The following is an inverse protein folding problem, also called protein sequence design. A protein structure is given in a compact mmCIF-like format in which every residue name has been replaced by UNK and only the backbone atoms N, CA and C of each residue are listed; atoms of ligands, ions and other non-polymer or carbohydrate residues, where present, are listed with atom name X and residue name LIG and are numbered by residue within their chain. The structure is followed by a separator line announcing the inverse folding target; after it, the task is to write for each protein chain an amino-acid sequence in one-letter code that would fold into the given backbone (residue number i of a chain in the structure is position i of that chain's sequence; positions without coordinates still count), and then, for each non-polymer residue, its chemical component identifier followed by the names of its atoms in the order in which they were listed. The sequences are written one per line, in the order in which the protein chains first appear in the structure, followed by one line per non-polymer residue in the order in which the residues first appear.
data_IF_170580169522
#
_entry.id   IF_170580169522
#
_cell.length_a   1.000
_cell.length_b   1.000
_cell.length_c   1.000
_cell.angle_alpha   90.00
_cell.angle_beta   90.00
_cell.angle_gamma   90.00
#
_symmetry.space_group_name_H-M   'P 1'
#
loop_
_entity.id
_entity.type
_entity.pdbx_description
1 polymer ?
#
# COMPACT_ATOMS: atom_id res chain seq x y z
N UNK A 1 -22.38 -4.10 -16.16
CA UNK A 1 -20.59 -2.61 -15.68
C UNK A 1 -20.04 -3.53 -15.03
N UNK A 2 -18.85 -3.73 -15.51
CA UNK A 2 -17.61 -4.52 -15.17
C UNK A 2 -17.07 -3.97 -14.36
N UNK A 3 -17.15 -4.14 -12.89
CA UNK A 3 -16.36 -3.40 -11.39
C UNK A 3 -14.81 -3.66 -12.51
N UNK A 4 -14.27 -2.84 -12.54
CA UNK A 4 -12.87 -2.50 -12.74
C UNK A 4 -11.93 -2.86 -11.42
N UNK A 5 -11.59 -4.50 -11.62
CA UNK A 5 -10.97 -4.86 -10.54
C UNK A 5 -9.07 -4.60 -10.49
N UNK A 6 -8.87 -3.20 -11.60
CA UNK A 6 -7.78 -2.93 -11.90
C UNK A 6 -7.36 -2.31 -10.61
N UNK A 7 -5.83 -2.28 -9.87
CA UNK A 7 -5.37 -1.69 -9.14
C UNK A 7 -5.29 -0.11 -9.85
N UNK A 8 -5.64 1.36 -8.70
CA UNK A 8 -6.18 2.81 -9.37
C UNK A 8 -4.51 2.92 -9.51
N UNK A 9 -4.25 3.71 -10.58
CA UNK A 9 -2.69 4.19 -10.43
C UNK A 9 -2.42 5.52 -9.40
N UNK A 10 -1.66 5.15 -9.08
CA UNK A 10 -0.50 6.98 -8.02
C UNK A 10 -0.39 7.91 -9.41
N UNK A 11 -1.06 9.28 -8.92
CA UNK A 11 -1.13 10.52 -10.21
C UNK A 11 0.80 10.75 -9.72
N UNK A 12 0.53 11.35 -8.39
CA UNK A 12 1.29 12.29 -8.12
C UNK A 12 1.71 11.57 -6.41
N UNK A 13 3.01 11.86 -5.52
CA UNK A 13 3.68 11.35 -4.42
C UNK A 13 4.78 12.64 -3.78
N UNK A 14 4.12 13.19 -3.09
CA UNK A 14 5.10 14.10 -2.26
C UNK A 14 4.78 13.84 -0.39
N UNK A 15 5.89 15.06 -0.09
CA UNK A 15 5.44 15.08 1.41
C UNK A 15 4.14 15.30 2.42
N UNK A 16 3.44 14.27 2.59
CA UNK A 16 2.13 14.12 3.33
C UNK A 16 1.03 14.26 2.47
N UNK A 17 1.17 14.20 1.17
CA UNK A 17 0.32 13.99 -0.04
C UNK A 17 0.37 12.46 -1.05
N UNK A 18 -0.41 11.82 -1.23
CA UNK A 18 -0.70 11.20 -2.59
C UNK A 18 -1.52 11.33 -3.21
N UNK A 19 -1.78 11.35 -4.37
CA UNK A 19 -2.75 11.87 -5.11
C UNK A 19 -2.80 10.11 -6.30
N UNK A 20 -4.15 10.11 -6.21
CA UNK A 20 -4.35 8.46 -6.80
C UNK A 20 -5.51 8.56 -7.79
N UNK A 21 -5.62 7.96 -8.83
CA UNK A 21 -6.75 8.20 -10.08
C UNK A 21 -7.86 8.04 -9.71
N UNK A 22 -9.06 8.53 -9.80
CA UNK A 22 -10.45 8.72 -9.94
C UNK A 22 -10.56 9.44 -8.32
N UNK A 23 -9.51 9.77 -7.84
CA UNK A 23 -9.79 10.67 -6.24
C UNK A 23 -10.19 11.94 -6.63
N UNK A 24 -10.79 12.84 -6.28
CA UNK A 24 -10.94 14.22 -6.08
C UNK A 24 -9.79 14.88 -4.94
N UNK A 25 -9.98 14.26 -3.63
CA UNK A 25 -8.64 14.74 -2.85
C UNK A 25 -7.65 13.60 -2.61
N UNK A 26 -6.43 14.15 -2.38
CA UNK A 26 -5.53 13.37 -1.99
C UNK A 26 -5.53 12.43 -0.58
N UNK A 27 -4.64 11.54 -0.63
CA UNK A 27 -4.66 11.11 1.04
C UNK A 27 -3.15 11.47 1.44
N UNK A 28 -2.99 11.79 2.60
CA UNK A 28 -2.23 11.41 3.37
C UNK A 28 -1.37 10.52 4.10
N UNK A 29 -2.41 9.29 4.52
CA UNK A 29 -1.49 8.42 3.58
C UNK A 29 -2.46 7.49 3.29
N UNK A 30 -2.14 6.43 2.11
CA UNK A 30 -3.45 5.20 1.88
C UNK A 30 -3.33 3.65 1.40
N UNK A 31 -4.42 3.11 2.02
CA UNK A 31 -4.81 1.83 1.33
C UNK A 31 -4.43 1.57 -0.74
N UNK A 32 -3.80 1.04 -0.95
CA UNK A 32 -5.01 0.77 -2.73
C UNK A 32 -4.73 -0.66 -2.56
N UNK A 33 -5.76 -0.33 -3.65
CA UNK A 33 -5.72 -2.10 -4.20
C UNK A 33 -6.77 -2.16 -4.87
N UNK A 34 -6.95 -3.71 -5.67
CA UNK A 34 -7.73 -3.96 -7.04
C UNK A 34 -9.16 -3.36 -6.78
N UNK A 35 -9.76 -3.05 -7.39
CA UNK A 35 -11.04 -1.93 -7.74
C UNK A 35 -11.27 -0.27 -6.55
N UNK A 36 -10.00 0.08 -5.74
CA UNK A 36 -10.01 1.22 -5.45
C UNK A 36 -8.84 1.69 -4.37
N UNK A 37 -9.38 2.45 -3.72
CA UNK A 37 -8.36 3.14 -2.61
C UNK A 37 -9.10 4.00 -1.47
N UNK A 38 -8.75 3.95 -0.05
CA UNK A 38 -8.70 4.57 0.85
C UNK A 38 -7.87 5.36 1.91
N UNK A 39 -8.38 6.25 2.90
CA UNK A 39 -7.01 6.51 3.36
C UNK A 39 -6.19 5.26 4.74
N UNK A 40 -5.25 5.47 4.85
CA UNK A 40 -4.71 4.36 5.76
C UNK A 40 -4.92 5.14 6.97
N UNK A 41 -5.42 4.83 8.04
CA UNK A 41 -5.55 5.26 9.75
C UNK A 41 -5.49 3.99 10.33
N UNK A 42 -3.73 4.80 10.56
CA UNK A 42 -2.87 3.61 11.22
C UNK A 42 -3.88 3.05 12.93
N UNK A 43 -4.81 3.84 13.39
CA UNK A 43 -5.35 3.68 14.65
C UNK A 43 -6.28 2.87 14.20
N UNK A 44 -6.80 2.04 13.21
CA UNK A 44 -7.93 1.02 13.12
C UNK A 44 -7.17 -0.28 13.22
N UNK A 45 -5.88 -0.19 13.42
CA UNK A 45 -4.60 -1.79 13.04
C UNK A 45 -3.69 -1.52 14.14
N UNK A 46 -2.92 -0.57 14.89
CA UNK A 46 -1.99 -0.26 16.31
C UNK A 46 -1.18 -0.10 15.24
N UNK A 47 -1.16 0.08 13.74
CA UNK A 47 0.52 0.50 13.04
C UNK A 47 1.01 1.86 13.64
N UNK A 48 2.16 1.64 13.50
CA UNK A 48 2.59 2.93 14.16
C UNK A 48 4.36 3.27 13.41
N UNK A 49 5.52 3.75 13.80
CA UNK A 49 7.12 3.87 13.29
C UNK A 49 7.39 2.43 13.86
N UNK A 50 6.90 1.96 14.99
CA UNK A 50 7.41 0.57 16.10
C UNK A 50 5.42 0.56 16.65
N UNK A 51 5.13 -0.59 16.26
CA UNK A 51 5.42 -1.85 16.18
C UNK A 51 5.78 -2.23 14.29
N UNK A 52 5.30 -0.97 13.74
CA UNK A 52 4.88 -1.09 12.11
C UNK A 52 3.90 -1.60 11.53
N UNK A 53 4.00 -1.70 10.39
CA UNK A 53 2.88 -2.59 9.48
C UNK A 53 2.37 -3.32 10.11
N UNK A 54 1.18 -3.58 10.29
CA UNK A 54 -0.03 -5.26 10.80
C UNK A 54 -0.44 -6.14 10.01
N UNK A 55 -0.51 -6.72 10.66
CA UNK A 55 -1.24 -8.09 9.07
C UNK A 55 -2.55 -7.79 8.99
N UNK A 56 -3.45 -7.02 9.70
CA UNK A 56 -4.29 -6.39 9.47
C UNK A 56 -4.90 -5.21 8.32
N UNK A 57 -3.21 -4.30 8.27
CA UNK A 57 -3.43 -3.46 7.02
C UNK A 57 -3.21 -4.51 5.96
N UNK A 58 -2.39 -5.49 5.84
CA UNK A 58 -2.32 -6.20 4.50
C UNK A 58 -3.03 -6.91 4.44
N UNK A 59 -3.88 -7.58 5.04
CA UNK A 59 -5.44 -8.54 5.26
C UNK A 59 -6.29 -7.81 4.16
N UNK A 60 -6.80 -6.57 4.35
CA UNK A 60 -7.43 -5.68 3.54
C UNK A 60 -7.57 -5.65 2.16
N UNK A 61 -6.18 -5.60 1.84
CA UNK A 61 -5.70 -5.34 0.64
C UNK A 61 -5.48 -6.80 -0.15
N UNK A 62 -5.27 -8.26 0.35
CA UNK A 62 -5.52 -9.63 0.16
C UNK A 62 -7.28 -10.17 0.05
N UNK A 63 -8.14 -9.01 0.87
CA UNK A 63 -8.99 -9.27 0.60
C UNK A 63 -10.39 -9.04 -0.83
N UNK A 64 -9.56 -7.60 -0.93
CA UNK A 64 -9.45 -6.95 -2.27
C UNK A 64 -9.11 -8.03 -3.24
N UNK A 65 -8.05 -8.80 -2.94
CA UNK A 65 -8.12 -9.48 -4.14
C UNK A 65 -6.49 -9.12 -4.73
N UNK A 66 -5.64 -9.04 -4.08
CA UNK A 66 -4.42 -8.51 -4.30
C UNK A 66 -3.22 -9.77 -4.63
N UNK A 67 -2.93 -9.85 -5.09
CA UNK A 67 -1.65 -11.10 -5.70
C UNK A 67 -0.22 -10.59 -5.16
N UNK A 68 -0.03 -9.34 -5.28
CA UNK A 68 1.10 -8.88 -5.10
C UNK A 68 1.21 -7.36 -4.33
N UNK A 69 1.54 -7.17 -3.21
CA UNK A 69 2.02 -6.06 -2.19
C UNK A 69 3.05 -5.32 -2.28
N UNK A 70 3.08 -4.21 -2.42
CA UNK A 70 4.07 -3.22 -1.57
C UNK A 70 4.13 -2.32 -0.65
N UNK A 71 4.92 -2.38 0.11
CA UNK A 71 4.79 -1.41 1.58
C UNK A 71 6.03 -0.44 1.26
N UNK A 72 5.85 0.99 1.44
CA UNK A 72 5.96 2.02 1.70
C UNK A 72 6.58 2.11 3.58
N UNK A 73 7.79 2.47 3.70
CA UNK A 73 8.65 2.44 4.60
C UNK A 73 8.28 3.83 5.28
N UNK A 74 8.01 4.76 4.35
CA UNK A 74 7.83 6.49 4.72
C UNK A 74 9.25 6.55 3.62
N UNK A 75 8.90 8.32 3.64
CA UNK A 75 10.08 9.17 2.45
C UNK A 75 11.47 8.32 3.26
N UNK A 76 11.25 8.77 4.28
CA UNK A 76 12.64 8.66 5.49
C UNK A 76 13.07 6.86 6.01
N UNK A 77 11.85 6.33 5.47
CA UNK A 77 11.99 4.46 5.93
C UNK A 77 11.84 4.42 7.31
N UNK A 78 11.17 4.95 8.00
CA UNK A 78 11.35 5.30 9.62
C UNK A 78 10.42 4.50 10.04
N UNK A 79 8.98 3.97 9.02
CA UNK A 79 7.75 3.10 9.05
C UNK A 79 8.97 1.71 9.04
N UNK A 80 8.66 0.75 10.39
CA UNK A 80 9.05 -0.85 10.12
C UNK A 80 8.02 -1.62 9.46
N UNK A 81 8.42 -2.61 9.34
CA UNK A 81 8.15 -3.64 8.50
C UNK A 81 8.08 -5.10 9.49
N UNK A 82 7.05 -6.00 10.57
CA UNK A 82 7.83 -6.78 11.30
C UNK A 82 7.86 -7.64 10.68
N UNK A 83 8.52 -8.77 11.15
CA UNK A 83 8.72 -10.20 10.68
C UNK A 83 7.72 -10.73 10.15
N UNK A 84 7.18 -10.78 11.55
CA UNK A 84 5.42 -11.64 11.73
C UNK A 84 4.96 -10.92 9.82
N UNK A 85 4.76 -9.92 9.89
CA UNK A 85 3.89 -9.59 8.44
C UNK A 85 4.22 -10.12 7.17
N UNK A 86 6.05 -10.27 7.11
CA UNK A 86 6.76 -9.84 6.04
C UNK A 86 6.47 -11.79 5.95
N UNK A 87 6.17 -12.60 6.96
CA UNK A 87 6.16 -14.20 7.29
C UNK A 87 4.84 -14.75 6.48
N UNK A 88 3.75 -13.90 7.22
CA UNK A 88 2.31 -13.98 6.99
C UNK A 88 1.57 -14.13 5.78
N UNK A 89 3.01 -12.99 4.91
CA UNK A 89 2.32 -12.78 3.27
C UNK A 89 3.43 -13.84 2.50
N UNK A 90 4.14 -14.23 2.67
CA UNK A 90 5.17 -15.32 2.44
C UNK A 90 4.24 -16.95 2.43
N UNK A 91 3.70 -17.16 4.25
CA UNK A 91 3.53 -18.11 3.84
C UNK A 91 1.85 -18.15 3.32
N UNK A 92 1.31 -17.15 2.51
CA UNK A 92 0.28 -17.27 1.40
C UNK A 92 0.62 -17.15 0.11
N UNK A 93 2.20 -17.21 -0.28
CA UNK A 93 3.09 -16.83 -1.76
C UNK A 93 2.83 -16.09 -1.99
N UNK A 94 2.37 -14.86 -1.32
CA UNK A 94 2.22 -13.46 -1.96
C UNK A 94 3.98 -12.86 -1.86
N UNK A 95 3.58 -11.94 -3.38
CA UNK A 95 5.11 -11.91 -3.62
C UNK A 95 4.81 -9.79 -2.57
N UNK A 96 6.02 -9.75 -2.22
CA UNK A 96 6.22 -8.86 -1.37
C UNK A 96 7.42 -7.44 -1.56
N UNK A 97 6.75 -6.59 -1.60
CA UNK A 97 8.29 -5.42 -2.25
C UNK A 97 8.40 -4.50 -1.25
N UNK A 98 9.23 -3.79 -0.30
CA UNK A 98 9.28 -3.44 0.54
C UNK A 98 10.37 -2.33 0.14
N UNK A 99 9.75 -0.78 0.35
CA UNK A 99 10.59 0.43 -0.34
C UNK A 99 10.31 1.60 -0.06
N UNK A 100 11.03 2.29 0.22
CA UNK A 100 11.04 4.23 0.47
C UNK A 100 9.63 4.59 -0.92
N UNK A 101 9.09 5.22 -0.01
CA UNK A 101 8.08 6.08 -0.35
C UNK A 101 7.83 6.07 -2.27
N UNK A 102 8.72 7.35 -2.75
CA UNK A 102 8.70 7.44 -4.28
C UNK A 102 9.15 6.40 -5.03
N UNK A 103 10.23 5.08 -4.14
CA UNK A 103 10.32 3.84 -5.43
C UNK A 103 8.98 3.10 -5.05
N UNK A 104 8.69 2.77 -3.87
CA UNK A 104 7.01 2.21 -3.71
C UNK A 104 6.39 2.68 -4.54
N UNK A 105 5.37 3.76 -4.94
CA UNK A 105 4.76 4.44 -5.83
C UNK A 105 5.15 4.01 -7.47
N UNK A 106 6.44 4.25 -7.82
CA UNK A 106 7.15 3.68 -9.18
C UNK A 106 6.67 2.49 -9.49
N UNK A 107 7.48 1.44 -8.42
CA UNK A 107 6.96 0.34 -8.53
C UNK A 107 5.06 0.26 -8.88
N UNK A 108 4.84 0.26 -7.91
CA UNK A 108 3.39 0.41 -7.93
C UNK A 108 2.88 0.38 -8.96
N UNK A 109 2.71 1.52 -9.12
CA UNK A 109 2.40 2.03 -10.81
C UNK A 109 2.90 0.80 -12.04
N UNK A 110 4.24 0.64 -11.87
CA UNK A 110 4.81 -0.59 -13.15
C UNK A 110 3.62 -1.75 -13.03
N UNK A 111 3.56 -2.20 -11.99
CA UNK A 111 2.68 -3.53 -10.96
C UNK A 111 1.36 -3.32 -11.83
N UNK A 112 0.70 -1.96 -11.54
CA UNK A 112 -0.98 -2.09 -11.59
C UNK A 112 -0.86 -1.87 -13.26
N UNK A 113 -0.26 -2.09 -14.29
CA UNK A 113 -0.73 -2.04 -15.13
C UNK A 113 -1.28 -3.39 -15.87
N UNK A 114 -0.49 -4.32 -15.23
CA UNK A 114 -1.29 -5.71 -15.67
C UNK A 114 -1.19 -7.05 -14.65
N UNK A 115 -1.19 -6.40 -13.14
CA UNK A 115 -0.98 -7.40 -11.89
C UNK A 115 -2.29 -6.56 -11.03
N UNK A 116 -2.96 -7.72 -10.36
CA UNK A 116 -3.61 -6.88 -9.56
C UNK A 116 -2.62 -6.89 -8.52
N UNK A 117 -2.26 -5.53 -7.69
CA UNK A 117 -1.16 -5.22 -6.19
C UNK A 117 -1.98 -4.03 -5.76
N UNK A 118 -1.63 -4.85 -4.14
CA UNK A 118 -2.19 -3.67 -2.90
C UNK A 118 -1.06 -2.92 -2.85
N UNK A 119 -1.04 -1.52 -2.38
CA UNK A 119 0.15 -1.11 -1.67
C UNK A 119 -0.03 0.06 -0.03
N UNK A 120 0.37 -0.42 0.73
CA UNK A 120 0.34 0.59 1.64
C UNK A 120 1.87 1.82 1.57
N UNK A 121 0.80 2.87 1.51
CA UNK A 121 1.65 4.33 1.52
C UNK A 121 1.72 5.24 2.19
N UNK A 122 2.85 5.24 2.83
CA UNK A 122 2.99 6.20 3.96
C UNK A 122 4.06 7.48 3.75
N UNK A 123 3.09 8.99 3.29
CA UNK A 123 3.92 9.96 2.38
C UNK A 123 4.85 10.61 3.68
N UNK A 124 5.00 10.32 5.08
CA UNK A 124 6.05 10.95 5.67
C UNK A 124 7.09 10.53 6.00
N UNK A 125 8.03 10.43 7.20
CA UNK A 125 9.04 9.41 7.87
C UNK A 125 8.45 8.36 8.06
#
# INVERSE_FOLDING_TARGET
MESRNYSPRIKDVSWGRLEVEGKAEPYKDAKLFPGGSHAWNWRETGTGHRPGIQIADVQELLDHGARIIVLSRGMAECLQVPRETLDFLKQRQIAVHVLPTPEAAALYNKLAENESVGGLFHTTC
#
